data_IF_986849640800
#
_entry.id   IF_986849640800
#
_cell.length_a   1.000
_cell.length_b   1.000
_cell.length_c   1.000
_cell.angle_alpha   90.00
_cell.angle_beta   90.00
_cell.angle_gamma   90.00
#
_symmetry.space_group_name_H-M   'P 1'
#
loop_
_entity.id
_entity.type
_entity.pdbx_description
1 polymer ?
#
# COMPACT_ATOMS: atom_id res chain seq x y z
N UNK A 1 5.59 -48.76 25.55
CA UNK A 1 5.01 -47.64 27.07
C UNK A 1 4.98 -46.56 25.81
N UNK A 2 4.08 -45.90 26.38
CA UNK A 2 2.98 -45.16 25.23
C UNK A 2 4.25 -43.96 24.90
N UNK A 3 4.31 -43.45 23.68
CA UNK A 3 5.17 -42.08 23.37
C UNK A 3 3.98 -41.16 22.70
N UNK A 4 2.65 -41.28 23.39
CA UNK A 4 1.57 -40.30 22.31
C UNK A 4 1.62 -39.27 23.51
N UNK A 5 2.17 -38.41 23.55
CA UNK A 5 2.15 -36.94 23.87
C UNK A 5 1.34 -36.01 23.52
N UNK A 6 0.02 -35.97 23.55
CA UNK A 6 -1.39 -34.81 23.04
C UNK A 6 -0.53 -34.01 21.95
N UNK A 7 -1.20 -34.17 20.65
CA UNK A 7 -0.87 -33.07 20.10
C UNK A 7 -1.11 -32.18 20.35
N UNK A 8 -2.17 -31.62 21.25
CA UNK A 8 -2.60 -30.38 21.98
C UNK A 8 -2.18 -29.93 23.34
N UNK A 9 -0.88 -30.22 23.58
CA UNK A 9 -0.10 -29.62 24.73
C UNK A 9 -0.20 -28.22 24.62
N UNK A 10 -1.01 -27.95 25.25
CA UNK A 10 -1.35 -26.53 26.20
C UNK A 10 -0.05 -25.81 26.71
N UNK A 11 0.97 -26.22 27.16
CA UNK A 11 2.41 -26.02 27.83
C UNK A 11 2.72 -24.80 27.23
N UNK A 12 2.51 -24.91 25.48
CA UNK A 12 3.02 -24.35 24.90
C UNK A 12 2.71 -22.55 24.63
N UNK A 13 1.40 -22.68 24.85
CA UNK A 13 0.34 -21.54 24.91
C UNK A 13 0.62 -20.81 26.28
N UNK A 14 0.70 -21.51 27.89
CA UNK A 14 0.67 -21.23 28.69
C UNK A 14 3.05 -20.54 29.11
N UNK A 15 3.81 -21.49 28.43
CA UNK A 15 4.78 -20.98 28.06
C UNK A 15 5.37 -19.70 27.44
N UNK A 16 4.63 -19.87 26.33
CA UNK A 16 4.48 -18.58 25.54
C UNK A 16 4.39 -17.01 26.17
N UNK A 17 2.83 -17.11 27.06
CA UNK A 17 2.40 -16.51 27.50
C UNK A 17 3.71 -16.03 28.74
N UNK A 18 3.99 -17.10 29.70
CA UNK A 18 5.31 -16.90 30.77
C UNK A 18 6.14 -16.24 30.10
N UNK A 19 6.76 -16.52 28.99
CA UNK A 19 8.13 -16.19 28.08
C UNK A 19 7.71 -14.38 27.62
N UNK A 20 6.26 -14.12 27.44
CA UNK A 20 6.32 -12.47 26.95
C UNK A 20 5.83 -11.86 27.60
N UNK A 21 5.19 -11.99 29.12
CA UNK A 21 5.40 -11.61 30.57
C UNK A 21 6.97 -11.49 31.18
N UNK A 22 7.64 -12.33 30.96
CA UNK A 22 9.42 -12.09 31.16
C UNK A 22 9.71 -11.23 30.45
N UNK A 23 9.44 -11.25 29.26
CA UNK A 23 10.36 -10.32 28.25
C UNK A 23 9.55 -8.84 28.74
N UNK A 24 8.59 -8.71 28.75
CA UNK A 24 7.92 -7.16 29.20
C UNK A 24 8.52 -6.97 30.46
N UNK A 25 8.33 -7.44 31.29
CA UNK A 25 9.16 -7.40 32.69
C UNK A 25 10.89 -7.03 32.46
N UNK A 26 11.66 -7.98 31.62
CA UNK A 26 12.70 -7.45 31.64
C UNK A 26 13.22 -6.29 30.95
N UNK A 27 12.11 -6.08 29.89
CA UNK A 27 12.23 -4.76 28.93
C UNK A 27 12.28 -3.33 30.15
N UNK A 28 11.15 -3.60 30.66
CA UNK A 28 10.69 -2.02 31.93
C UNK A 28 12.17 -2.62 32.64
N UNK A 29 12.65 -3.37 33.16
CA UNK A 29 13.71 -3.39 33.81
C UNK A 29 14.92 -2.90 33.84
N UNK A 30 14.97 -3.35 32.26
CA UNK A 30 16.70 -2.81 31.91
C UNK A 30 16.32 -1.13 31.38
N UNK A 31 14.86 -0.74 31.40
CA UNK A 31 14.83 0.56 31.14
C UNK A 31 14.78 1.17 32.28
N UNK A 32 14.69 1.06 33.56
CA UNK A 32 14.61 1.51 34.38
C UNK A 32 16.18 1.44 34.80
N UNK A 33 16.59 0.46 34.83
CA UNK A 33 18.44 0.37 35.26
C UNK A 33 19.12 1.63 33.90
N UNK A 34 18.60 1.31 32.91
CA UNK A 34 19.79 2.42 31.91
C UNK A 34 19.21 3.86 32.65
N UNK A 35 18.06 3.89 32.80
CA UNK A 35 17.39 5.43 33.75
C UNK A 35 17.77 5.61 34.94
N UNK A 36 18.12 4.50 35.18
CA UNK A 36 19.01 5.21 37.36
C UNK A 36 20.40 4.99 36.66
N UNK A 37 21.26 4.36 35.60
CA UNK A 37 22.63 5.12 35.05
C UNK A 37 22.80 6.36 34.81
N UNK A 38 21.85 6.52 34.43
CA UNK A 38 22.22 8.21 33.94
C UNK A 38 21.73 9.06 34.98
N UNK A 39 21.13 8.49 35.81
CA UNK A 39 20.53 9.48 36.87
C UNK A 39 21.54 9.60 37.92
N UNK A 40 22.92 8.80 37.90
CA UNK A 40 23.64 9.34 38.75
C UNK A 40 25.01 9.99 38.07
N UNK A 41 24.81 10.84 37.08
CA UNK A 41 25.56 11.84 36.42
C UNK A 41 24.86 13.06 36.15
N UNK A 42 23.66 12.84 36.23
CA UNK A 42 22.62 14.21 35.80
C UNK A 42 22.58 14.69 37.23
N UNK A 43 22.66 14.50 38.55
CA UNK A 43 22.50 14.82 40.16
C UNK A 43 22.97 15.88 40.25
N UNK A 44 23.74 16.96 39.06
CA UNK A 44 23.84 18.58 39.30
C UNK A 44 23.30 19.10 38.25
N UNK A 45 21.61 18.81 37.69
CA UNK A 45 21.24 19.78 36.62
C UNK A 45 20.03 18.69 36.65
N UNK A 46 19.14 20.06 37.16
CA UNK A 46 17.48 19.23 37.00
C UNK A 46 16.25 18.33 37.22
N UNK A 47 16.44 18.47 38.44
CA UNK A 47 15.03 17.32 38.65
C UNK A 47 13.95 17.91 38.16
N UNK A 48 13.51 18.19 36.76
CA UNK A 48 11.62 18.01 36.64
C UNK A 48 11.36 17.59 34.95
N UNK A 49 12.01 15.98 34.56
CA UNK A 49 10.79 15.98 33.29
C UNK A 49 10.07 14.76 34.08
N UNK A 50 8.89 14.96 33.85
CA UNK A 50 7.87 13.84 33.98
C UNK A 50 7.17 13.65 32.41
N UNK A 51 7.56 12.54 31.75
CA UNK A 51 6.69 12.41 29.96
C UNK A 51 5.47 13.41 30.73
N UNK A 52 5.34 14.68 29.99
CA UNK A 52 4.51 15.63 30.04
C UNK A 52 3.36 14.65 28.58
N UNK A 53 2.58 14.29 29.13
CA UNK A 53 1.48 14.05 28.38
C UNK A 53 0.38 15.42 29.12
N UNK A 54 1.10 16.55 28.65
CA UNK A 54 0.73 17.76 28.35
C UNK A 54 -0.29 18.00 27.75
N UNK A 55 -1.89 17.86 27.42
CA UNK A 55 -2.53 18.45 26.90
C UNK A 55 -2.04 19.58 26.28
N UNK A 56 -2.02 19.79 25.16
CA UNK A 56 -1.06 21.26 24.77
C UNK A 56 -2.24 21.91 24.27
N UNK A 57 -2.77 22.73 25.02
CA UNK A 57 -3.57 23.96 25.49
C UNK A 57 -3.82 24.61 24.14
N UNK A 58 -4.64 24.13 23.16
CA UNK A 58 -4.89 25.32 22.12
C UNK A 58 -4.07 26.41 21.67
N UNK A 59 -2.70 25.89 21.32
CA UNK A 59 -2.00 26.73 20.09
C UNK A 59 -2.75 26.43 19.09
N UNK A 60 -2.65 27.53 18.39
CA UNK A 60 -3.42 27.22 17.49
C UNK A 60 -2.64 26.93 16.27
N UNK A 61 -2.37 26.02 14.98
CA UNK A 61 -1.17 25.21 14.45
C UNK A 61 -0.57 25.76 13.44
N UNK A 62 0.62 26.35 13.27
CA UNK A 62 1.09 26.83 12.35
C UNK A 62 1.74 25.95 11.26
N UNK A 63 2.01 26.33 9.71
CA UNK A 63 2.51 25.92 8.75
C UNK A 63 3.67 25.33 9.16
N UNK A 64 3.74 24.42 8.16
CA UNK A 64 5.04 22.94 8.62
C UNK A 64 4.96 22.71 10.42
N UNK A 65 4.20 22.48 11.22
CA UNK A 65 3.90 21.79 12.45
C UNK A 65 3.04 20.38 12.11
N UNK A 66 3.81 19.62 12.80
CA UNK A 66 2.86 18.08 12.80
C UNK A 66 1.64 18.30 13.52
N UNK A 67 0.67 17.56 13.07
CA UNK A 67 -0.70 17.59 13.60
C UNK A 67 -0.69 16.04 13.10
N UNK A 68 -2.54 15.41 13.57
CA UNK A 68 -2.94 14.09 12.91
C UNK A 68 -4.19 15.02 12.89
N UNK A 69 -5.31 14.25 12.03
CA UNK A 69 -6.41 14.00 11.54
C UNK A 69 -6.77 12.97 10.62
N UNK A 70 -8.19 12.64 11.13
CA UNK A 70 -8.64 11.76 10.56
C UNK A 70 -8.99 11.62 9.20
N UNK A 71 -8.81 10.49 8.44
CA UNK A 71 -8.43 10.13 7.42
C UNK A 71 -10.28 9.89 6.98
N UNK A 72 -10.30 9.12 5.64
CA UNK A 72 -12.24 8.89 5.51
C UNK A 72 -12.26 6.88 5.79
N UNK A 73 -10.98 6.39 6.47
CA UNK A 73 -11.52 5.05 7.08
C UNK A 73 -11.95 5.43 8.07
N UNK A 74 -11.70 6.53 8.99
CA UNK A 74 -12.41 7.03 10.18
C UNK A 74 -11.50 6.60 11.51
N UNK A 75 -9.32 6.62 10.56
CA UNK A 75 -8.78 6.36 11.58
C UNK A 75 -7.54 7.77 11.67
N UNK A 76 -6.74 8.10 12.68
CA UNK A 76 -6.00 9.78 12.84
C UNK A 76 -4.65 9.20 12.31
N UNK A 77 -4.44 9.90 11.12
CA UNK A 77 -2.97 10.02 11.15
C UNK A 77 -1.88 10.91 11.44
N UNK A 78 -0.95 11.01 11.61
CA UNK A 78 0.30 11.50 11.87
C UNK A 78 0.22 12.31 10.07
N UNK A 79 0.01 14.08 10.10
CA UNK A 79 0.56 14.51 9.04
C UNK A 79 1.22 16.23 9.81
N UNK A 80 1.85 16.36 7.83
CA UNK A 80 2.59 18.06 8.25
C UNK A 80 1.47 18.88 7.91
N UNK A 81 1.54 20.17 8.40
CA UNK A 81 0.52 20.59 7.79
C UNK A 81 1.88 21.76 6.52
N UNK A 82 1.19 21.96 5.75
CA UNK A 82 1.61 22.09 4.52
C UNK A 82 1.35 24.19 4.14
N UNK A 83 0.07 23.87 4.06
CA UNK A 83 -0.90 25.45 4.11
C UNK A 83 -1.68 25.97 4.99
N UNK A 84 -1.91 26.74 5.38
CA UNK A 84 -3.49 27.29 6.29
C UNK A 84 -3.95 28.27 5.28
N UNK A 85 -5.44 28.71 5.10
CA UNK A 85 -6.07 29.40 4.39
C UNK A 85 -7.14 29.91 6.15
N UNK A 86 -6.59 30.84 6.34
CA UNK A 86 -6.57 31.63 7.49
C UNK A 86 -8.71 32.38 7.23
N UNK A 87 -8.54 32.89 5.53
CA UNK A 87 -10.16 32.78 5.60
C UNK A 87 -11.32 31.72 5.27
N UNK A 88 -10.80 30.63 5.07
CA UNK A 88 -11.86 29.20 5.29
C UNK A 88 -11.69 28.49 6.44
N UNK A 89 -10.59 28.65 7.51
CA UNK A 89 -10.93 28.63 8.73
C UNK A 89 -10.31 26.73 8.11
N UNK A 90 -9.53 26.49 7.11
CA UNK A 90 -9.07 25.41 6.88
C UNK A 90 -7.57 24.99 6.43
N UNK A 91 -6.66 23.87 6.43
CA UNK A 91 -5.29 23.91 6.19
C UNK A 91 -5.36 22.46 5.34
N UNK A 92 -4.37 22.61 4.84
CA UNK A 92 -3.42 21.49 3.96
C UNK A 92 -2.86 20.59 4.42
N UNK A 93 -3.26 19.50 5.03
CA UNK A 93 -2.35 18.56 5.61
C UNK A 93 -2.02 17.45 4.52
N UNK A 94 -0.40 16.98 4.97
CA UNK A 94 0.32 16.27 3.99
C UNK A 94 0.55 15.07 5.16
N UNK A 95 -0.41 13.40 4.87
CA UNK A 95 0.09 12.84 5.85
C UNK A 95 1.71 12.41 5.73
N UNK A 96 2.27 11.80 6.76
CA UNK A 96 3.75 10.63 6.56
C UNK A 96 3.57 9.67 6.04
N UNK A 97 4.37 9.61 5.18
CA UNK A 97 4.68 8.15 4.94
C UNK A 97 3.91 7.80 3.54
N UNK A 98 2.78 8.36 2.90
CA UNK A 98 1.62 8.01 2.10
C UNK A 98 1.49 9.43 1.05
N UNK A 99 1.88 10.47 1.35
CA UNK A 99 2.48 11.64 0.57
C UNK A 99 0.93 12.30 -0.15
N UNK A 100 -0.21 11.35 0.60
CA UNK A 100 -1.41 12.35 0.16
C UNK A 100 -1.67 13.65 1.19
N UNK A 101 -2.21 14.36 0.44
CA UNK A 101 -2.98 15.99 1.10
C UNK A 101 -4.46 16.06 1.29
N UNK A 102 -4.73 16.86 1.89
CA UNK A 102 -6.02 16.36 2.30
C UNK A 102 -6.31 17.92 3.23
N UNK A 103 -7.74 18.68 2.75
CA UNK A 103 -8.23 20.04 3.52
C UNK A 103 -9.24 19.64 4.47
N UNK A 104 -8.64 20.23 5.59
CA UNK A 104 -9.08 20.50 7.27
C UNK A 104 -9.30 20.86 7.72
N UNK A 105 -10.18 21.37 8.44
CA UNK A 105 -10.92 22.47 9.32
C UNK A 105 -9.63 22.45 10.33
N UNK A 106 -9.49 23.78 10.77
CA UNK A 106 -8.43 23.65 11.86
C UNK A 106 -9.24 22.99 12.96
N UNK A 107 -10.21 23.14 13.56
CA UNK A 107 -11.04 22.54 14.34
C UNK A 107 -10.61 21.33 14.67
N UNK A 108 -10.88 20.09 13.48
CA UNK A 108 -10.57 18.74 13.78
C UNK A 108 -9.10 18.39 14.03
N UNK A 109 -8.06 19.21 13.45
CA UNK A 109 -6.60 19.49 13.43
C UNK A 109 -6.74 18.39 15.28
N UNK A 110 -5.96 17.48 15.57
CA UNK A 110 -5.38 17.11 16.90
C UNK A 110 -4.02 17.23 16.87
N UNK A 111 -3.61 17.61 18.06
CA UNK A 111 -2.00 17.25 18.50
C UNK A 111 -1.24 16.10 17.92
N UNK A 112 -0.51 16.30 17.84
CA UNK A 112 0.98 14.88 17.26
C UNK A 112 1.17 14.13 18.43
N UNK A 113 0.83 12.98 18.27
CA UNK A 113 1.32 11.62 19.29
C UNK A 113 2.60 12.00 19.23
N UNK A 114 3.86 12.63 18.10
CA UNK A 114 5.21 12.51 18.45
C UNK A 114 6.01 11.79 17.33
N UNK A 115 7.17 11.92 17.24
CA UNK A 115 8.41 11.40 16.83
C UNK A 115 8.46 10.11 16.53
N UNK A 116 7.28 8.98 17.27
CA UNK A 116 7.50 7.84 17.10
C UNK A 116 6.39 7.31 16.42
N UNK A 117 5.37 7.52 16.73
CA UNK A 117 4.37 7.28 16.08
C UNK A 117 4.25 8.03 14.64
N UNK A 118 4.84 8.76 14.36
CA UNK A 118 5.72 9.51 12.40
C UNK A 118 6.10 8.54 12.32
N UNK A 119 7.34 7.92 12.92
CA UNK A 119 8.34 6.91 12.40
C UNK A 119 7.41 5.43 12.23
N UNK A 120 6.89 5.05 12.95
CA UNK A 120 6.01 3.73 12.81
C UNK A 120 4.87 3.54 11.53
N UNK A 121 4.25 5.25 11.26
CA UNK A 121 3.55 5.36 10.42
C UNK A 121 4.04 5.14 8.68
N UNK A 122 5.00 5.96 8.83
CA UNK A 122 6.73 5.94 7.72
C UNK A 122 6.66 4.44 7.72
N UNK A 123 6.92 3.51 8.49
CA UNK A 123 7.23 2.16 8.39
C UNK A 123 6.44 1.40 7.72
N UNK A 124 5.40 1.48 8.06
CA UNK A 124 3.71 0.77 7.53
C UNK A 124 3.60 1.39 6.28
N UNK A 125 3.28 2.70 5.91
CA UNK A 125 3.78 3.11 4.57
C UNK A 125 4.51 2.40 3.58
N UNK A 126 5.84 2.54 3.93
CA UNK A 126 6.63 1.97 3.22
C UNK A 126 6.40 0.44 3.12
N UNK A 127 6.28 -0.44 3.98
CA UNK A 127 5.97 -1.79 3.63
C UNK A 127 4.57 -1.96 2.73
N UNK A 128 3.47 -1.40 2.96
CA UNK A 128 2.32 -1.16 2.25
C UNK A 128 2.89 -0.79 0.19
N UNK A 129 4.01 0.30 0.38
CA UNK A 129 3.99 0.77 -0.79
C UNK A 129 5.37 -0.52 -1.51
N UNK A 130 5.80 -1.17 -0.61
CA UNK A 130 6.58 -2.18 -1.33
C UNK A 130 5.89 -3.46 -1.32
N UNK A 131 4.27 -3.67 -0.78
CA UNK A 131 4.20 -5.00 -1.28
C UNK A 131 3.12 -4.59 -2.62
N UNK A 132 3.05 -3.35 -2.38
CA UNK A 132 2.19 -2.95 -4.03
C UNK A 132 3.26 -2.49 -5.01
N UNK A 133 4.33 -2.55 -4.97
CA UNK A 133 5.16 -2.88 -5.65
C UNK A 133 5.93 -4.71 -6.44
N UNK A 134 5.05 -5.48 -5.54
CA UNK A 134 5.45 -6.87 -5.60
C UNK A 134 4.38 -6.76 -6.69
N UNK A 135 4.08 -6.58 -8.11
CA UNK A 135 3.68 -7.01 -8.99
C UNK A 135 4.33 -7.71 -9.75
N UNK A 136 4.41 -8.88 -10.23
CA UNK A 136 5.80 -9.46 -11.07
C UNK A 136 6.66 -8.56 -12.41
N UNK A 137 7.76 -8.29 -11.63
CA UNK A 137 8.79 -7.55 -12.60
C UNK A 137 9.06 -8.97 -13.39
N UNK A 138 9.01 -9.11 -14.23
CA UNK A 138 9.31 -10.38 -15.39
C UNK A 138 11.05 -9.48 -15.88
N UNK A 139 11.79 -10.34 -15.37
CA UNK A 139 13.28 -9.84 -15.40
C UNK A 139 13.55 -9.42 -16.91
N UNK A 140 13.53 -8.45 -17.79
CA UNK A 140 14.16 -7.77 -18.49
C UNK A 140 15.55 -7.57 -18.42
N UNK A 141 16.47 -8.59 -19.11
CA UNK A 141 17.80 -8.33 -19.51
C UNK A 141 17.93 -7.48 -20.03
N UNK A 142 18.49 -6.67 -19.63
CA UNK A 142 19.06 -5.56 -20.03
C UNK A 142 20.35 -5.86 -20.73
N UNK A 143 20.44 -6.07 -22.21
CA UNK A 143 21.40 -6.39 -23.44
C UNK A 143 21.68 -4.44 -23.61
N UNK A 144 23.29 -4.29 -23.11
CA UNK A 144 23.67 -2.93 -23.72
C UNK A 144 24.03 -2.80 -25.48
N UNK A 145 22.98 -1.54 -26.04
CA UNK A 145 23.74 -1.34 -26.94
C UNK A 145 24.76 -0.02 -27.37
N UNK A 146 25.60 -0.44 -28.14
CA UNK A 146 26.01 0.91 -28.80
C UNK A 146 25.52 1.36 -29.50
N UNK A 147 25.75 3.10 -29.65
CA UNK A 147 26.10 4.09 -30.91
C UNK A 147 26.40 3.09 -31.86
N UNK A 148 25.00 3.79 -33.07
CA UNK A 148 25.90 4.51 -34.58
C UNK A 148 24.57 4.79 -35.36
N UNK A 149 24.32 6.11 -35.51
CA UNK A 149 23.53 6.29 -36.39
C UNK A 149 24.08 6.20 -38.04
N UNK A 150 22.98 6.27 -38.79
CA UNK A 150 22.68 7.80 -39.35
C UNK A 150 21.50 7.34 -40.24
N UNK A 151 20.40 8.14 -40.74
CA UNK A 151 20.45 9.19 -40.87
C UNK A 151 19.08 9.19 -42.82
N UNK A 152 18.62 10.11 -42.97
CA UNK A 152 18.00 10.87 -43.81
C UNK A 152 16.85 9.51 -44.69
N UNK A 153 15.62 9.67 -45.04
CA UNK A 153 14.40 10.11 -46.03
C UNK A 153 13.29 11.03 -45.97
N UNK A 154 12.90 11.67 -46.44
CA UNK A 154 11.59 12.05 -46.80
C UNK A 154 10.63 11.72 -47.78
N UNK A 155 9.60 11.70 -46.91
CA UNK A 155 7.99 11.37 -47.81
C UNK A 155 6.85 11.74 -46.97
N UNK A 156 6.38 12.92 -47.41
CA UNK A 156 4.79 13.36 -47.51
C UNK A 156 4.19 12.61 -48.48
N UNK A 157 2.60 12.37 -47.67
CA UNK A 157 1.46 12.63 -48.39
C UNK A 157 0.40 12.51 -47.63
N UNK A 158 -0.90 13.43 -47.70
CA UNK A 158 -2.00 13.54 -47.19
C UNK A 158 -2.84 12.45 -47.29
N UNK A 159 -3.85 12.30 -46.25
CA UNK A 159 -5.48 12.31 -46.18
C UNK A 159 -5.97 11.21 -46.43
N UNK A 160 -6.74 10.58 -45.76
CA UNK A 160 -8.25 10.69 -45.55
C UNK A 160 -8.85 9.14 -44.96
N UNK A 161 -9.66 9.54 -43.88
CA UNK A 161 -10.87 8.81 -43.58
C UNK A 161 -11.63 7.79 -44.68
N UNK A 162 -11.36 6.59 -44.58
CA UNK A 162 -12.79 5.53 -44.69
C UNK A 162 -12.38 4.08 -44.45
N UNK A 163 -13.24 2.94 -43.51
CA UNK A 163 -13.54 2.19 -43.92
C UNK A 163 -13.20 0.38 -43.95
N UNK A 164 -12.77 -0.09 -43.11
CA UNK A 164 -13.50 -1.62 -42.98
C UNK A 164 -12.36 -2.54 -43.89
N UNK A 165 -11.81 -3.26 -43.60
CA UNK A 165 -12.18 -5.06 -43.52
C UNK A 165 -10.46 -5.64 -42.58
N UNK A 166 -11.21 -6.72 -41.68
CA UNK A 166 -10.22 -7.63 -41.32
C UNK A 166 -10.09 -7.26 -39.88
N UNK A 167 -10.64 -7.04 -38.66
CA UNK A 167 -10.58 -7.36 -37.67
C UNK A 167 -11.34 -8.66 -37.51
N UNK A 168 -10.59 -10.25 -37.31
CA UNK A 168 -11.53 -11.19 -36.88
C UNK A 168 -11.40 -11.05 -35.55
N UNK A 169 -12.44 -10.69 -34.93
CA UNK A 169 -12.90 -10.56 -33.47
C UNK A 169 -12.50 -12.09 -33.14
N UNK A 170 -11.70 -12.25 -32.09
CA UNK A 170 -11.50 -14.10 -31.53
C UNK A 170 -12.47 -14.06 -31.21
N UNK A 171 -12.97 -15.58 -31.43
CA UNK A 171 -14.35 -15.96 -30.73
C UNK A 171 -14.70 -15.42 -29.37
N UNK A 172 -15.56 -15.47 -29.35
CA UNK A 172 -16.07 -15.21 -27.79
C UNK A 172 -15.96 -16.28 -26.89
N UNK A 173 -15.27 -16.13 -25.83
CA UNK A 173 -15.20 -17.21 -24.93
C UNK A 173 -16.91 -17.88 -24.39
N UNK A 174 -17.52 -18.72 -25.01
CA UNK A 174 -18.60 -19.25 -24.74
C UNK A 174 -19.26 -19.40 -23.50
N UNK A 175 -20.24 -18.19 -23.21
CA UNK A 175 -21.17 -17.80 -21.97
C UNK A 175 -21.07 -19.24 -21.23
N UNK A 176 -20.55 -18.96 -19.54
CA UNK A 176 -20.65 -20.15 -18.72
C UNK A 176 -22.26 -20.28 -18.37
N UNK A 177 -22.70 -21.65 -17.92
CA UNK A 177 -23.97 -21.87 -18.35
C UNK A 177 -24.77 -20.78 -17.35
N UNK A 178 -25.85 -20.24 -17.47
CA UNK A 178 -26.35 -19.68 -16.76
C UNK A 178 -27.04 -20.86 -15.58
N UNK A 179 -26.82 -21.18 -14.36
CA UNK A 179 -27.42 -21.29 -13.56
C UNK A 179 -28.87 -20.42 -13.46
N UNK A 180 -29.82 -20.89 -13.88
CA UNK A 180 -31.00 -20.39 -13.56
C UNK A 180 -31.31 -20.78 -11.98
N UNK A 181 -31.09 -19.51 -11.24
CA UNK A 181 -31.37 -19.27 -10.01
C UNK A 181 -32.88 -18.95 -9.87
N UNK A 182 -33.74 -20.03 -9.60
CA UNK A 182 -34.59 -19.96 -9.34
C UNK A 182 -34.68 -19.40 -7.78
N UNK A 183 -35.37 -18.19 -7.82
CA UNK A 183 -36.03 -17.77 -6.56
C UNK A 183 -35.59 -17.97 -5.34
N UNK A 184 -34.87 -17.32 -4.71
CA UNK A 184 -34.89 -16.93 -3.50
C UNK A 184 -34.21 -16.18 -2.78
N UNK A 185 -34.33 -14.61 -2.47
CA UNK A 185 -33.29 -13.66 -1.75
C UNK A 185 -32.08 -12.74 -1.92
N UNK A 186 -32.67 -11.21 -2.44
CA UNK A 186 -32.25 -10.87 -1.41
C UNK A 186 -30.59 -10.45 -0.98
N UNK A 187 -29.58 -9.51 -1.16
CA UNK A 187 -28.39 -8.80 -0.68
C UNK A 187 -27.56 -9.43 -0.14
N UNK A 188 -26.79 -10.23 -0.92
CA UNK A 188 -25.37 -10.78 -0.78
C UNK A 188 -24.22 -10.58 -1.64
N UNK A 189 -23.13 -10.02 -1.28
CA UNK A 189 -21.96 -10.11 -1.95
C UNK A 189 -22.06 -11.59 -2.75
N UNK A 190 -21.33 -11.34 -4.20
CA UNK A 190 -21.19 -12.42 -4.79
C UNK A 190 -20.07 -12.82 -4.59
N UNK A 191 -20.54 -13.95 -4.07
CA UNK A 191 -19.27 -15.21 -3.21
C UNK A 191 -17.96 -14.88 -3.82
N UNK A 192 -17.40 -15.32 -3.11
CA UNK A 192 -15.85 -14.56 -3.67
C UNK A 192 -15.29 -15.65 -4.51
N UNK A 193 -15.58 -16.78 -4.37
CA UNK A 193 -15.43 -17.93 -5.44
C UNK A 193 -16.24 -18.33 -6.21
N UNK A 194 -17.33 -17.50 -7.16
CA UNK A 194 -17.55 -16.97 -7.99
C UNK A 194 -17.80 -15.71 -8.96
N UNK A 195 -16.74 -15.03 -7.90
CA UNK A 195 -15.60 -13.63 -8.92
C UNK A 195 -14.30 -14.19 -8.76
N UNK A 196 -14.12 -15.00 -8.37
CA UNK A 196 -12.60 -15.47 -8.76
C UNK A 196 -12.80 -16.54 -9.82
N UNK A 197 -13.72 -17.44 -10.09
CA UNK A 197 -13.98 -17.89 -11.18
C UNK A 197 -14.15 -16.91 -12.46
N UNK A 198 -15.23 -16.03 -12.54
CA UNK A 198 -15.19 -15.09 -13.28
C UNK A 198 -14.25 -14.55 -13.83
N UNK A 199 -13.75 -13.98 -12.65
CA UNK A 199 -11.79 -13.27 -13.36
C UNK A 199 -11.06 -14.22 -13.75
N UNK A 200 -10.98 -15.43 -13.35
CA UNK A 200 -9.81 -16.72 -13.73
C UNK A 200 -10.19 -16.79 -15.09
N UNK A 201 -11.58 -17.12 -15.84
CA UNK A 201 -12.29 -16.77 -17.28
C UNK A 201 -11.58 -15.96 -18.21
N UNK A 202 -12.14 -14.55 -17.56
CA UNK A 202 -11.72 -13.02 -18.47
C UNK A 202 -10.14 -13.67 -18.03
N UNK A 203 -9.65 -13.72 -17.17
CA UNK A 203 -7.82 -12.89 -17.72
C UNK A 203 -7.77 -14.52 -18.57
N UNK A 204 -8.23 -15.38 -18.13
CA UNK A 204 -7.59 -16.74 -19.43
C UNK A 204 -8.23 -16.24 -21.00
N UNK A 205 -9.22 -15.27 -21.22
CA UNK A 205 -9.35 -15.06 -22.26
C UNK A 205 -8.72 -13.58 -23.08
N UNK A 206 -8.79 -12.93 -21.83
CA UNK A 206 -7.41 -12.11 -22.13
C UNK A 206 -6.21 -11.96 -22.85
N UNK A 207 -5.44 -13.02 -21.75
CA UNK A 207 -4.10 -13.64 -22.83
C UNK A 207 -3.64 -14.51 -23.73
N UNK A 208 -5.33 -15.07 -23.98
CA UNK A 208 -5.21 -15.69 -25.59
C UNK A 208 -5.09 -14.88 -26.88
N UNK A 209 -5.75 -14.16 -26.38
CA UNK A 209 -6.10 -12.71 -27.24
C UNK A 209 -4.66 -11.98 -27.57
N UNK A 210 -3.77 -11.62 -26.73
CA UNK A 210 -2.74 -11.28 -26.54
C UNK A 210 -1.38 -12.31 -26.94
N UNK A 211 -1.25 -13.37 -26.91
CA UNK A 211 -0.52 -14.19 -27.35
C UNK A 211 -1.06 -14.52 -28.98
N UNK A 212 -2.08 -14.38 -29.61
CA UNK A 212 -2.54 -14.75 -30.90
C UNK A 212 -1.64 -12.77 -31.94
N UNK A 213 -2.04 -11.72 -31.03
CA UNK A 213 -2.00 -10.31 -31.01
C UNK A 213 0.12 -10.36 -31.69
N UNK A 214 0.46 -11.08 -31.18
CA UNK A 214 2.13 -11.39 -30.87
C UNK A 214 2.70 -12.39 -31.59
N UNK A 215 1.62 -13.22 -31.96
CA UNK A 215 2.31 -14.35 -32.72
C UNK A 215 2.02 -13.75 -34.43
N UNK A 216 1.20 -12.99 -34.56
CA UNK A 216 0.70 -12.56 -35.87
C UNK A 216 1.51 -11.35 -36.13
N UNK A 217 1.75 -11.02 -35.10
CA UNK A 217 2.67 -9.68 -35.25
C UNK A 217 4.56 -10.14 -35.70
N UNK A 218 4.52 -10.71 -35.32
CA UNK A 218 5.81 -11.28 -35.15
C UNK A 218 6.17 -12.34 -36.40
N UNK A 219 4.42 -12.75 -37.01
CA UNK A 219 4.50 -13.10 -38.14
C UNK A 219 4.36 -12.25 -39.47
N UNK A 220 4.05 -11.37 -39.35
CA UNK A 220 3.82 -10.42 -40.57
C UNK A 220 5.53 -9.50 -40.31
N UNK A 221 6.25 -9.22 -39.39
CA UNK A 221 7.31 -8.90 -39.42
C UNK A 221 8.27 -10.03 -39.98
N UNK A 222 7.99 -11.24 -40.00
CA UNK A 222 9.15 -12.11 -40.72
C UNK A 222 8.84 -12.31 -42.24
N UNK A 223 7.25 -12.07 -42.43
CA UNK A 223 7.00 -12.02 -44.08
C UNK A 223 7.44 -10.98 -44.62
N UNK A 224 7.34 -9.77 -44.19
CA UNK A 224 8.16 -8.61 -45.14
C UNK A 224 9.67 -8.27 -45.02
N UNK A 225 10.27 -9.35 -44.47
CA UNK A 225 11.70 -9.48 -45.42
C UNK A 225 12.10 -10.21 -45.92
N UNK A 226 11.31 -11.24 -46.43
CA UNK A 226 11.42 -12.44 -47.64
C UNK A 226 11.36 -11.48 -49.00
#
# INVERSE_FOLDING_TARGET
>A
MSEDKDAWDDSLLVKAYDDSVNLARETLARRIADSTNNRREENEADENEKPDMEQAENKPFKVGDFARATYTDGLDYEGKVTSIDEQAQTCILRYVGYENEQEIPLAELLPTWGADARRLQHEVAKADAEDAEVEPTAQQQRVKNNNKKPAVAKGKQQATCSRASGLSMPPMPMVPPMFASSSAGVDGEPDQDFVAMLTAWYMSGYYTGLYQGRKEGGAKKKAAKK
#
